data_IF_336982625184
#
_entry.id   IF_336982625184
#
_cell.length_a   1.000
_cell.length_b   1.000
_cell.length_c   1.000
_cell.angle_alpha   90.00
_cell.angle_beta   90.00
_cell.angle_gamma   90.00
#
_symmetry.space_group_name_H-M   'P 1'
#
loop_
_entity.id
_entity.type
_entity.pdbx_description
1 polymer ?
#
# COMPACT_ATOMS: atom_id res chain seq x y z
N UNK A 1 5.92 7.20 -38.56
CA UNK A 1 6.53 7.15 -37.64
C UNK A 1 6.79 7.57 -36.37
N UNK A 2 5.72 7.35 -35.60
CA UNK A 2 4.99 7.74 -33.78
C UNK A 2 6.06 7.21 -32.78
N UNK A 3 7.53 7.57 -32.52
CA UNK A 3 7.98 7.05 -31.30
C UNK A 3 7.15 7.27 -30.00
N UNK A 4 7.48 6.60 -29.25
CA UNK A 4 6.95 6.63 -27.77
C UNK A 4 7.00 7.68 -27.55
N UNK A 5 6.54 8.52 -26.62
CA UNK A 5 6.90 9.52 -25.78
C UNK A 5 6.71 8.75 -24.22
N UNK A 6 7.96 8.60 -23.81
CA UNK A 6 8.68 8.12 -22.24
C UNK A 6 7.33 9.29 -21.42
N UNK A 7 6.50 8.46 -20.86
CA UNK A 7 6.03 9.78 -20.04
C UNK A 7 6.56 8.93 -18.55
N UNK A 8 7.92 9.61 -17.93
CA UNK A 8 8.35 9.87 -16.36
C UNK A 8 7.34 10.47 -15.77
N UNK A 9 6.68 9.89 -14.88
CA UNK A 9 6.25 9.63 -14.27
C UNK A 9 7.14 10.35 -12.75
N UNK A 10 7.37 11.53 -12.59
CA UNK A 10 8.60 12.28 -11.80
C UNK A 10 7.89 11.80 -10.65
N UNK A 11 7.37 10.83 -9.93
CA UNK A 11 7.69 11.12 -7.98
C UNK A 11 8.59 11.98 -7.10
N UNK A 12 7.65 13.22 -6.98
CA UNK A 12 8.10 14.58 -5.90
C UNK A 12 7.51 13.55 -4.88
N UNK A 13 8.31 13.10 -3.88
CA UNK A 13 8.29 12.88 -2.70
C UNK A 13 8.02 13.90 -1.77
N UNK A 14 7.37 14.51 -1.34
CA UNK A 14 6.98 15.88 -0.32
C UNK A 14 6.81 15.34 1.24
N UNK A 15 7.80 15.26 1.82
CA UNK A 15 8.20 14.69 3.38
C UNK A 15 7.52 15.80 4.16
N UNK A 16 6.45 15.38 4.64
CA UNK A 16 5.62 16.34 5.56
C UNK A 16 6.46 16.08 6.97
N UNK A 17 7.47 17.00 7.39
CA UNK A 17 8.47 16.88 8.92
C UNK A 17 7.80 17.99 9.54
N UNK A 18 6.78 17.49 10.55
CA UNK A 18 6.81 18.55 11.78
C UNK A 18 7.65 19.86 12.12
N UNK A 19 7.93 20.93 11.31
CA UNK A 19 9.16 21.75 11.97
C UNK A 19 8.48 22.38 12.92
N UNK A 20 8.85 22.40 14.24
CA UNK A 20 9.15 23.25 15.68
C UNK A 20 9.82 24.76 15.56
N UNK A 21 9.67 25.55 14.24
CA UNK A 21 10.58 26.57 14.28
C UNK A 21 10.37 27.88 15.78
N UNK A 22 11.08 27.22 16.64
CA UNK A 22 11.20 28.33 17.54
C UNK A 22 12.46 29.18 17.11
N UNK A 23 12.39 30.04 16.01
CA UNK A 23 13.32 30.90 15.17
C UNK A 23 14.40 31.37 16.11
N UNK A 24 16.20 31.45 16.22
CA UNK A 24 16.98 31.74 16.46
C UNK A 24 18.07 31.08 16.00
N UNK A 25 19.46 31.75 15.46
CA UNK A 25 20.63 31.15 15.00
C UNK A 25 21.63 31.04 16.34
N UNK A 26 21.68 30.91 16.93
CA UNK A 26 22.72 30.44 18.51
C UNK A 26 24.18 31.40 17.72
N UNK A 27 24.34 32.08 19.06
CA UNK A 27 25.21 33.15 17.97
C UNK A 27 26.95 32.86 18.24
N UNK A 28 27.24 31.64 18.94
CA UNK A 28 28.29 30.57 19.10
C UNK A 28 28.76 30.10 18.14
N UNK A 29 27.70 29.58 16.77
CA UNK A 29 28.65 29.24 15.94
C UNK A 29 28.35 27.26 16.05
N UNK A 30 27.59 27.20 17.08
CA UNK A 30 27.00 25.60 17.73
C UNK A 30 25.92 25.28 16.81
N UNK A 31 26.13 23.60 15.95
CA UNK A 31 25.19 23.17 14.96
C UNK A 31 24.55 22.45 16.01
N UNK A 32 23.32 22.94 15.95
CA UNK A 32 22.19 22.06 16.47
C UNK A 32 21.62 20.89 15.71
N UNK A 33 22.10 19.66 16.40
CA UNK A 33 22.15 18.41 15.83
C UNK A 33 20.29 18.23 15.80
N UNK A 34 19.96 17.42 14.31
CA UNK A 34 18.97 17.12 14.58
C UNK A 34 18.75 15.60 15.22
N UNK A 35 17.94 15.49 16.16
CA UNK A 35 18.09 14.33 16.65
C UNK A 35 16.72 13.45 15.75
N UNK A 36 17.17 12.72 15.10
CA UNK A 36 15.84 11.82 14.69
C UNK A 36 14.99 10.94 15.64
N UNK A 37 13.93 11.56 15.49
CA UNK A 37 12.80 10.80 16.76
C UNK A 37 12.48 9.44 15.92
N UNK A 38 12.68 8.69 16.06
CA UNK A 38 12.30 7.52 15.74
C UNK A 38 10.53 7.34 15.95
N UNK A 39 9.91 7.54 14.79
CA UNK A 39 8.56 7.40 14.89
C UNK A 39 7.83 5.61 14.85
N UNK A 40 7.74 5.70 15.60
CA UNK A 40 6.73 4.09 15.75
C UNK A 40 5.89 4.41 14.76
N UNK A 41 5.89 4.54 13.88
CA UNK A 41 4.74 4.20 13.09
C UNK A 41 4.20 3.11 13.13
N UNK A 42 2.59 3.00 13.48
CA UNK A 42 1.62 1.82 13.58
C UNK A 42 0.71 2.48 11.92
N UNK A 43 0.94 1.69 11.03
CA UNK A 43 0.15 1.81 9.89
C UNK A 43 -1.30 1.53 10.43
N UNK A 44 -2.30 2.27 9.85
CA UNK A 44 -3.83 1.93 10.13
C UNK A 44 -4.27 0.78 9.89
N UNK A 45 -4.96 0.00 10.74
CA UNK A 45 -5.10 -0.98 10.30
C UNK A 45 -7.32 -0.76 10.77
N UNK A 46 -7.41 -1.30 9.94
CA UNK A 46 -9.01 -0.90 9.56
C UNK A 46 -10.10 -2.41 9.80
N UNK A 47 -11.21 -2.52 10.10
CA UNK A 47 -12.05 -3.78 9.53
C UNK A 47 -12.58 -3.49 7.87
N UNK A 48 -12.44 -4.66 7.71
CA UNK A 48 -13.09 -4.58 6.20
C UNK A 48 -14.01 -5.84 6.21
N UNK A 49 -15.30 -5.81 5.06
CA UNK A 49 -15.80 -7.02 5.82
C UNK A 49 -15.83 -6.97 3.52
N UNK A 50 -15.74 -8.00 2.84
CA UNK A 50 -15.47 -8.51 1.73
C UNK A 50 -16.54 -9.73 1.86
N UNK A 51 -17.49 -9.59 0.60
CA UNK A 51 -18.92 -10.63 0.62
C UNK A 51 -18.90 -10.82 2.19
N UNK A 52 -20.03 -12.42 2.75
CA UNK A 52 -19.74 -12.79 4.01
C UNK A 52 -18.83 -12.49 5.11
N UNK A 53 -17.57 -12.36 4.91
CA UNK A 53 -16.65 -12.67 5.60
C UNK A 53 -15.88 -11.15 6.07
N UNK A 54 -15.83 -10.87 7.28
CA UNK A 54 -14.97 -9.64 8.15
C UNK A 54 -14.11 -10.53 8.54
N UNK A 55 -12.75 -9.25 8.12
CA UNK A 55 -11.67 -8.86 8.01
C UNK A 55 -11.31 -8.13 9.21
N UNK A 56 -11.13 -8.16 10.37
CA UNK A 56 -10.65 -7.36 11.36
C UNK A 56 -9.57 -6.38 11.16
N UNK A 57 -8.66 -6.77 10.54
CA UNK A 57 -7.41 -6.31 10.49
C UNK A 57 -7.17 -6.26 9.16
N UNK A 58 -7.16 -4.89 8.47
CA UNK A 58 -6.67 -5.05 6.88
C UNK A 58 -6.06 -3.73 7.05
N UNK A 59 -5.06 -4.02 6.41
CA UNK A 59 -3.84 -2.77 6.78
C UNK A 59 -3.92 -1.74 5.38
N UNK A 60 -4.16 -0.83 5.86
CA UNK A 60 -4.42 0.19 4.37
C UNK A 60 -2.77 1.02 4.32
N UNK A 61 -2.22 0.85 3.28
CA UNK A 61 -1.46 1.49 2.72
C UNK A 61 -1.61 2.60 1.56
N UNK A 62 -1.91 4.25 1.92
CA UNK A 62 -2.01 5.13 1.46
C UNK A 62 -0.71 5.72 0.46
N UNK A 63 0.42 5.22 0.67
CA UNK A 63 1.96 5.19 -0.06
C UNK A 63 1.56 4.58 -1.84
N UNK A 64 0.26 3.56 -1.65
CA UNK A 64 0.19 2.31 -2.94
C UNK A 64 -0.98 3.20 -3.94
N UNK A 65 -0.63 3.38 -5.14
CA UNK A 65 -2.08 3.39 -6.06
C UNK A 65 -2.60 2.59 -6.59
N UNK A 66 -2.18 0.97 -5.86
CA UNK A 66 -2.86 -0.12 -6.00
C UNK A 66 -3.46 -0.74 -4.73
N UNK A 67 -4.03 -1.88 -4.78
CA UNK A 67 -4.91 -2.62 -4.26
C UNK A 67 -4.46 -4.14 -4.55
N UNK A 68 -4.19 -4.72 -3.43
CA UNK A 68 -3.64 -6.18 -3.38
C UNK A 68 -4.12 -7.10 -2.26
N UNK A 69 -4.53 -8.27 -3.09
CA UNK A 69 -4.99 -9.38 -2.71
C UNK A 69 -4.46 -10.56 -2.69
N UNK A 70 -4.29 -11.40 -1.43
CA UNK A 70 -3.64 -12.52 -1.57
C UNK A 70 -4.32 -13.52 -2.20
N UNK A 71 -3.71 -14.83 -2.81
CA UNK A 71 -4.53 -16.12 -3.26
C UNK A 71 -5.37 -16.73 -2.45
N UNK A 72 -5.09 -16.58 -1.44
CA UNK A 72 -5.64 -17.78 -0.21
C UNK A 72 -7.18 -17.20 0.06
N UNK A 73 -6.54 -15.60 -0.01
CA UNK A 73 -8.40 -14.89 1.04
C UNK A 73 -9.30 -14.89 -0.42
N UNK A 74 -8.17 -14.46 -1.87
CA UNK A 74 -9.06 -15.09 -2.93
C UNK A 74 -10.58 -16.07 -2.67
N UNK A 75 -9.20 -17.40 -2.79
CA UNK A 75 -9.89 -18.50 -2.78
C UNK A 75 -11.43 -19.01 -1.45
N UNK A 76 -10.71 -18.17 -0.59
CA UNK A 76 -11.63 -18.16 0.78
C UNK A 76 -12.71 -17.60 0.60
N UNK A 77 -12.94 -16.46 0.00
CA UNK A 77 -13.87 -15.55 -0.43
C UNK A 77 -14.28 -16.55 -1.96
N UNK A 78 -14.34 -17.35 -2.41
CA UNK A 78 -14.82 -18.07 -3.57
C UNK A 78 -15.02 -17.64 -4.90
N UNK A 79 -13.70 -16.36 -4.79
CA UNK A 79 -13.59 -16.10 -6.52
C UNK A 79 -12.63 -16.97 -7.17
N UNK A 80 -13.37 -17.10 -8.15
CA UNK A 80 -12.64 -18.57 -9.24
C UNK A 80 -12.19 -17.72 -10.74
N UNK A 81 -12.25 -16.42 -10.84
CA UNK A 81 -12.25 -16.32 -11.97
C UNK A 81 -11.55 -14.97 -11.82
N UNK A 82 -10.63 -14.45 -12.68
CA UNK A 82 -9.79 -13.14 -12.34
C UNK A 82 -9.29 -12.65 -13.78
N UNK A 83 -9.38 -11.52 -14.72
CA UNK A 83 -8.83 -11.12 -15.53
C UNK A 83 -6.98 -11.35 -15.57
N UNK A 84 -6.52 -11.30 -16.82
CA UNK A 84 -5.31 -11.52 -16.95
C UNK A 84 -4.40 -10.56 -16.11
N UNK A 85 -3.11 -10.49 -15.70
CA UNK A 85 -2.22 -9.58 -15.42
C UNK A 85 -2.10 -7.78 -15.93
N UNK A 86 -2.31 -7.36 -16.35
CA UNK A 86 -1.35 -6.72 -17.21
C UNK A 86 0.04 -5.79 -16.78
N UNK A 87 -0.11 -5.66 -15.93
CA UNK A 87 1.38 -4.71 -15.37
C UNK A 87 2.05 -5.56 -14.08
N UNK A 88 3.33 -5.49 -13.80
CA UNK A 88 4.11 -5.89 -12.92
C UNK A 88 3.36 -5.12 -11.85
N UNK A 89 3.88 -5.49 -10.18
CA UNK A 89 4.06 -4.61 -9.19
C UNK A 89 5.40 -3.95 -8.85
N UNK A 90 5.90 -3.22 -8.85
CA UNK A 90 7.01 -3.01 -7.83
C UNK A 90 6.70 -3.09 -5.93
N UNK A 91 7.01 -4.15 -5.36
CA UNK A 91 6.95 -4.06 -3.92
C UNK A 91 7.98 -3.03 -2.82
N UNK A 92 7.91 -3.15 -1.58
CA UNK A 92 8.63 -2.79 -0.91
C UNK A 92 9.67 -2.52 -0.77
N UNK A 93 10.76 -3.97 -1.11
CA UNK A 93 11.73 -4.21 -0.79
C UNK A 93 12.39 -4.49 -2.23
N UNK A 94 11.41 -3.78 -3.46
CA UNK A 94 11.81 -3.24 -5.14
C UNK A 94 11.68 -4.49 -5.93
N UNK A 95 11.38 -6.04 -5.75
CA UNK A 95 11.13 -6.80 -6.40
C UNK A 95 9.86 -6.48 -7.05
N UNK A 96 9.90 -7.33 -8.46
CA UNK A 96 9.33 -7.03 -9.47
C UNK A 96 8.37 -8.12 -9.39
N UNK A 97 6.92 -8.49 -9.11
CA UNK A 97 6.02 -9.21 -9.17
C UNK A 97 5.12 -9.37 -9.88
N UNK A 98 4.88 -10.52 -10.20
CA UNK A 98 3.88 -10.53 -11.59
C UNK A 98 2.33 -11.39 -11.01
N UNK A 99 1.07 -10.14 -10.64
CA UNK A 99 0.08 -10.85 -10.34
C UNK A 99 -0.26 -11.77 -10.47
N UNK A 100 -1.27 -13.18 -10.15
CA UNK A 100 -1.80 -14.18 -10.82
C UNK A 100 -3.03 -13.44 -11.24
N UNK A 101 -3.39 -12.57 -11.15
CA UNK A 101 -4.70 -11.80 -12.14
C UNK A 101 -5.10 -10.67 -11.08
N UNK A 102 -6.14 -10.10 -11.92
CA UNK A 102 -6.98 -9.01 -11.39
C UNK A 102 -8.35 -9.49 -11.42
N UNK A 103 -8.88 -9.05 -9.72
CA UNK A 103 -10.27 -9.04 -9.76
C UNK A 103 -10.54 -7.60 -9.40
N UNK A 104 -11.57 -7.39 -10.60
CA UNK A 104 -12.67 -6.48 -10.63
C UNK A 104 -13.60 -6.30 -10.20
N UNK A 105 -13.79 -4.78 -9.84
CA UNK A 105 -15.44 -4.69 -9.03
C UNK A 105 -15.63 -5.28 -8.01
N UNK A 106 -14.79 -5.93 -7.08
CA UNK A 106 -15.20 -6.60 -5.42
C UNK A 106 -16.02 -5.29 -4.65
N UNK A 107 -16.67 -5.74 -4.55
CA UNK A 107 -17.55 -5.50 -3.45
C UNK A 107 -17.22 -5.64 -1.60
N UNK A 108 -16.58 -3.87 -1.13
CA UNK A 108 -16.16 -3.82 0.34
C UNK A 108 -16.88 -2.98 0.79
N UNK A 109 -16.96 -3.19 2.35
CA UNK A 109 -17.73 -2.55 3.10
C UNK A 109 -16.59 -2.41 4.14
N UNK A 110 -16.30 -0.89 4.51
CA UNK A 110 -15.18 -0.17 5.42
C UNK A 110 -16.48 0.51 6.40
N UNK A 111 -16.48 0.83 7.43
CA UNK A 111 -17.05 0.87 8.57
C UNK A 111 -18.43 1.95 7.87
N UNK A 112 -20.06 0.20 6.98
CA UNK A 112 -20.71 0.78 6.78
C UNK A 112 -20.99 1.68 5.66
N UNK A 113 -20.11 1.94 4.93
CA UNK A 113 -19.41 2.29 3.11
C UNK A 113 -19.37 1.16 2.62
N UNK A 114 -20.27 1.30 1.24
CA UNK A 114 -19.77 -0.02 0.45
C UNK A 114 -19.04 0.82 -1.05
N UNK A 115 -17.85 0.47 -1.06
CA UNK A 115 -16.69 0.59 -2.40
C UNK A 115 -16.92 -0.65 -2.85
N UNK A 116 -16.87 -0.23 -4.59
CA UNK A 116 -16.57 -0.92 -5.24
C UNK A 116 -14.43 -1.30 -5.71
N UNK A 117 -14.58 -2.06 -5.61
CA UNK A 117 -13.16 -2.14 -5.72
C UNK A 117 -12.03 -3.02 -6.23
N UNK A 118 -11.12 -2.86 -7.50
CA UNK A 118 -10.03 -3.74 -8.02
C UNK A 118 -8.96 -4.27 -7.45
N UNK A 119 -8.88 -5.25 -7.37
CA UNK A 119 -7.18 -5.98 -6.32
C UNK A 119 -6.43 -6.90 -7.36
N UNK A 120 -5.40 -6.57 -7.62
CA UNK A 120 -3.99 -7.44 -7.74
C UNK A 120 -3.97 -8.42 -6.62
N UNK A 121 -4.50 -9.87 -7.54
CA UNK A 121 -4.22 -10.84 -6.90
C UNK A 121 -2.58 -11.75 -6.70
N UNK A 122 -2.59 -11.62 -5.79
CA UNK A 122 -0.64 -12.01 -5.64
C UNK A 122 -0.49 -13.36 -4.91
N UNK A 123 0.50 -14.44 -4.64
CA UNK A 123 1.18 -15.46 -4.20
C UNK A 123 1.32 -14.52 -2.91
N UNK A 124 1.43 -15.20 -1.71
CA UNK A 124 2.03 -14.28 -0.26
C UNK A 124 2.34 -15.32 0.27
N UNK A 125 3.42 -15.34 1.01
CA UNK A 125 3.93 -16.44 2.37
C UNK A 125 3.47 -16.19 3.22
N UNK A 126 2.38 -17.09 3.70
CA UNK A 126 1.61 -16.76 5.22
C UNK A 126 2.55 -17.14 6.16
N UNK A 127 3.16 -15.83 6.98
CA UNK A 127 4.01 -15.41 7.76
C UNK A 127 2.86 -15.87 9.22
N UNK A 128 1.86 -16.20 9.58
CA UNK A 128 1.07 -17.37 10.20
C UNK A 128 1.50 -18.41 10.72
N UNK A 129 2.83 -19.14 9.78
CA UNK A 129 3.14 -20.37 10.82
C UNK A 129 4.66 -19.83 11.07
N UNK A 130 4.90 -19.77 12.40
CA UNK A 130 6.13 -19.70 13.25
C UNK A 130 7.10 -21.31 12.54
N UNK A 131 8.38 -21.29 11.68
CA UNK A 131 9.00 -22.40 11.38
C UNK A 131 9.68 -22.86 13.01
#
# INVERSE_FOLDING_TARGET
>A
MFGPASSESKSTRVELGTYSTTGGKPPDGSSVGIRAVRACYVPPMIPVRIGDVTFPRVLVDTGSGVNVMSNQIRTRLGYHRMAPPTTKLAMADNTLVWPLGVLSAVPVVVKGVRLIVSFQVIEMEDRSTPS
#
